data_IF_556691532751
#
_entry.id   IF_556691532751
#
_cell.length_a   1.000
_cell.length_b   1.000
_cell.length_c   1.000
_cell.angle_alpha   90.00
_cell.angle_beta   90.00
_cell.angle_gamma   90.00
#
_symmetry.space_group_name_H-M   'P 1'
#
loop_
_entity.id
_entity.type
_entity.pdbx_description
1 polymer ?
#
# COMPACT_ATOMS: atom_id res chain seq x y z
N UNK A 1 -6.38 10.34 22.65
CA UNK A 1 -7.83 9.84 22.15
C UNK A 1 -8.45 10.86 21.83
N UNK A 2 -9.08 11.03 20.39
CA UNK A 2 -9.44 11.78 19.41
C UNK A 2 -10.21 11.26 18.56
N UNK A 3 -11.52 11.11 18.88
CA UNK A 3 -12.40 10.40 17.37
C UNK A 3 -11.89 9.24 16.70
N UNK A 4 -12.46 8.57 16.83
CA UNK A 4 -12.39 7.06 16.26
C UNK A 4 -11.51 7.08 14.43
N UNK A 5 -10.89 7.81 14.08
CA UNK A 5 -9.89 7.79 13.06
C UNK A 5 -8.59 6.69 13.36
N UNK A 6 -8.10 5.73 12.43
CA UNK A 6 -7.14 5.19 12.38
C UNK A 6 -5.45 6.17 12.20
N UNK A 7 -5.13 6.35 13.38
CA UNK A 7 -3.92 6.94 13.45
C UNK A 7 -3.24 5.60 12.77
N UNK A 8 -2.23 6.18 12.20
CA UNK A 8 -0.85 4.98 11.58
C UNK A 8 0.36 5.94 11.91
N UNK A 9 1.51 5.78 12.89
CA UNK A 9 2.93 6.55 13.27
C UNK A 9 3.72 5.78 12.45
N UNK A 10 4.50 6.94 11.41
CA UNK A 10 5.60 6.39 10.56
C UNK A 10 6.68 6.66 11.13
N UNK A 11 7.74 5.65 12.18
CA UNK A 11 9.47 5.81 12.48
C UNK A 11 9.82 5.80 11.44
N UNK A 12 11.28 6.76 10.80
CA UNK A 12 12.35 6.62 10.65
C UNK A 12 13.41 6.82 11.02
N UNK A 13 14.42 5.77 10.66
CA UNK A 13 16.02 6.01 11.99
C UNK A 13 17.25 5.74 10.90
N UNK A 14 18.20 6.51 10.91
CA UNK A 14 19.20 6.74 9.92
C UNK A 14 20.44 6.51 10.99
N UNK A 15 20.87 5.90 10.53
CA UNK A 15 22.31 5.84 11.08
C UNK A 15 23.89 6.44 10.27
N UNK A 16 24.37 7.72 10.49
CA UNK A 16 25.34 8.50 9.77
C UNK A 16 26.55 8.15 10.44
N UNK A 17 27.65 7.33 9.91
CA UNK A 17 29.21 6.78 10.12
C UNK A 17 30.07 7.66 8.95
N UNK A 18 30.32 9.14 9.86
CA UNK A 18 31.03 9.95 8.80
C UNK A 18 32.36 9.55 8.86
N UNK A 19 33.02 9.60 7.41
CA UNK A 19 34.53 8.92 7.10
C UNK A 19 35.48 10.02 7.87
N UNK A 20 35.33 11.28 8.08
CA UNK A 20 36.32 12.16 8.02
C UNK A 20 35.66 13.10 9.22
N UNK A 21 36.67 13.40 10.08
CA UNK A 21 36.68 14.03 11.31
C UNK A 21 36.55 15.59 10.74
N UNK A 22 35.90 16.66 11.04
CA UNK A 22 34.81 18.14 10.78
C UNK A 22 33.40 18.12 11.01
N UNK A 23 32.79 19.10 10.24
CA UNK A 23 31.80 19.98 10.68
C UNK A 23 30.95 18.73 9.67
N UNK A 24 29.65 17.99 10.45
CA UNK A 24 28.58 17.08 9.36
C UNK A 24 27.26 18.37 9.30
N UNK A 25 26.63 18.96 8.02
CA UNK A 25 25.75 19.53 8.62
C UNK A 25 24.39 18.63 7.73
N UNK A 26 23.74 18.84 8.60
CA UNK A 26 22.36 17.64 8.42
C UNK A 26 21.59 18.95 8.10
N UNK A 27 20.85 18.84 6.39
CA UNK A 27 19.58 19.39 5.96
C UNK A 27 18.46 19.34 6.67
N UNK A 28 18.16 20.64 6.65
CA UNK A 28 16.58 20.84 6.85
C UNK A 28 15.64 19.80 6.38
N UNK A 29 14.81 19.22 7.13
CA UNK A 29 13.67 18.02 6.21
C UNK A 29 12.29 18.67 6.51
N UNK A 30 11.38 18.98 4.84
CA UNK A 30 10.06 19.00 5.07
C UNK A 30 9.91 18.26 4.30
N UNK A 31 8.28 17.86 5.34
CA UNK A 31 7.42 17.08 4.87
C UNK A 31 6.18 17.43 4.11
N UNK A 32 5.78 17.19 2.95
CA UNK A 32 4.08 17.65 2.86
C UNK A 32 2.96 16.54 3.33
N UNK A 33 2.35 16.75 3.69
CA UNK A 33 1.14 16.04 4.08
C UNK A 33 -0.13 16.74 4.15
N UNK A 34 -1.23 15.72 3.89
CA UNK A 34 -2.91 16.34 4.34
C UNK A 34 -3.17 16.58 5.36
N UNK A 35 -2.74 17.84 5.83
CA UNK A 35 -3.77 18.48 7.42
C UNK A 35 -5.32 17.79 7.44
N UNK A 36 -6.15 17.14 8.46
CA UNK A 36 -7.33 16.54 8.14
C UNK A 36 -7.74 17.11 9.26
N UNK A 37 -7.70 18.13 9.66
CA UNK A 37 -8.63 18.96 10.76
C UNK A 37 -8.43 20.50 10.04
N UNK A 38 -8.25 20.89 9.09
CA UNK A 38 -8.11 21.94 8.45
C UNK A 38 -8.42 21.35 6.73
N UNK A 39 -8.48 20.20 6.47
CA UNK A 39 -8.58 19.86 5.02
C UNK A 39 -8.26 20.84 3.93
N UNK A 40 -6.88 20.45 4.24
CA UNK A 40 -5.72 21.40 3.10
C UNK A 40 -4.32 20.59 3.21
N UNK A 41 -3.65 20.94 2.12
CA UNK A 41 -2.04 20.76 2.42
C UNK A 41 -1.16 21.49 3.24
N UNK A 42 -0.24 21.36 3.95
CA UNK A 42 -0.18 21.79 5.28
C UNK A 42 1.82 20.83 4.55
N UNK A 43 2.82 21.28 5.36
CA UNK A 43 3.89 20.85 5.87
C UNK A 43 4.83 21.33 6.78
N UNK A 44 5.16 20.12 7.78
CA UNK A 44 5.73 19.61 8.63
C UNK A 44 7.68 19.68 8.33
N UNK A 45 8.44 20.99 9.18
CA UNK A 45 9.57 21.04 9.05
C UNK A 45 9.86 20.92 9.72
N UNK A 46 11.22 19.96 9.91
CA UNK A 46 12.67 19.90 11.03
C UNK A 46 13.68 20.78 10.84
N UNK A 47 14.13 21.15 11.96
CA UNK A 47 15.40 22.33 11.52
C UNK A 47 16.66 21.34 10.94
N UNK A 48 17.42 21.81 10.05
CA UNK A 48 18.50 21.28 10.25
C UNK A 48 19.55 21.31 10.97
N UNK A 49 20.76 20.60 11.56
CA UNK A 49 21.52 20.78 12.60
C UNK A 49 23.13 20.24 12.15
N UNK A 50 23.83 21.04 12.80
CA UNK A 50 25.53 20.93 12.41
C UNK A 50 26.28 19.96 13.72
N UNK A 51 27.05 19.31 13.34
CA UNK A 51 27.15 18.33 14.42
C UNK A 51 28.74 18.44 14.02
N UNK A 52 29.69 18.35 15.06
CA UNK A 52 31.39 18.25 14.86
C UNK A 52 31.23 16.97 15.38
N UNK A 53 32.24 16.57 14.33
CA UNK A 53 32.39 15.04 14.08
C UNK A 53 33.98 15.21 15.04
N UNK A 54 34.41 14.25 16.24
CA UNK A 54 35.64 14.58 16.13
C UNK A 54 36.36 13.42 15.60
N UNK A 55 37.73 13.70 15.60
CA UNK A 55 38.89 12.65 15.32
C UNK A 55 38.23 11.23 16.13
N UNK A 56 37.57 10.00 15.22
CA UNK A 56 37.57 8.51 15.34
C UNK A 56 39.08 8.23 14.90
N UNK A 57 39.42 6.58 15.85
CA UNK A 57 40.46 5.89 15.52
C UNK A 57 40.09 4.74 14.46
N UNK A 58 39.60 5.63 12.95
CA UNK A 58 39.29 4.89 11.41
C UNK A 58 40.39 4.41 11.07
N UNK A 59 39.61 2.87 10.84
CA UNK A 59 40.82 2.05 10.41
C UNK A 59 41.25 2.98 8.51
N UNK A 60 42.14 3.27 8.00
CA UNK A 60 41.97 3.65 6.96
C UNK A 60 41.34 3.15 5.71
N UNK A 61 40.76 3.32 5.03
CA UNK A 61 39.65 3.29 3.77
C UNK A 61 40.53 4.16 2.84
N UNK A 62 41.36 3.23 2.17
CA UNK A 62 42.26 3.96 1.30
C UNK A 62 41.60 4.75 0.02
N UNK A 63 41.85 6.15 -0.01
CA UNK A 63 41.25 6.93 -0.52
C UNK A 63 42.15 6.27 -2.68
N UNK A 64 40.84 6.40 -3.13
CA UNK A 64 40.73 5.55 -4.45
C UNK A 64 41.54 6.97 -5.40
N UNK A 65 42.51 6.66 -5.39
CA UNK A 65 43.45 7.70 -6.27
C UNK A 65 42.34 8.42 -7.50
N UNK A 66 42.73 9.91 -7.22
CA UNK A 66 42.33 10.68 -7.83
C UNK A 66 43.47 10.81 -8.92
N UNK A 67 43.04 10.37 -10.04
CA UNK A 67 44.14 10.56 -11.23
C UNK A 67 44.40 12.41 -11.12
N UNK A 68 45.65 12.45 -10.85
CA UNK A 68 46.23 13.92 -11.11
C UNK A 68 46.29 14.50 -12.58
N UNK A 69 46.14 15.60 -13.06
CA UNK A 69 46.04 15.60 -14.22
C UNK A 69 47.52 15.59 -14.54
N UNK A 70 47.44 15.14 -15.78
CA UNK A 70 49.65 14.53 -16.35
C UNK A 70 49.63 16.23 -17.09
N UNK A 71 50.63 16.55 -16.71
CA UNK A 71 51.39 18.04 -17.18
C UNK A 71 52.12 16.83 -18.31
N UNK A 72 51.76 17.39 -19.66
CA UNK A 72 52.04 17.53 -20.73
C UNK A 72 53.61 17.87 -21.12
N UNK A 73 54.25 17.64 -21.36
CA UNK A 73 55.79 17.79 -22.31
C UNK A 73 55.13 18.89 -23.41
N UNK A 74 55.58 19.87 -23.87
CA UNK A 74 55.54 20.40 -24.70
C UNK A 74 56.88 20.17 -25.85
N UNK A 75 56.02 19.65 -27.05
CA UNK A 75 57.09 19.72 -28.25
C UNK A 75 56.23 18.49 -29.30
N UNK A 76 55.65 18.36 -29.95
CA UNK A 76 55.58 18.03 -31.13
C UNK A 76 54.20 18.63 -32.12
N UNK A 77 54.33 18.35 -33.96
CA UNK A 77 53.88 18.91 -34.61
C UNK A 77 52.67 19.01 -34.24
N UNK A 78 51.59 19.93 -35.06
CA UNK A 78 50.49 20.06 -35.21
C UNK A 78 49.70 19.10 -36.36
N UNK A 79 48.90 18.13 -35.90
CA UNK A 79 48.25 17.52 -37.25
C UNK A 79 47.19 18.03 -37.55
N UNK A 80 47.21 18.47 -38.73
CA UNK A 80 45.85 18.53 -39.49
C UNK A 80 44.79 18.16 -39.07
N UNK A 81 43.54 19.13 -38.84
CA UNK A 81 41.96 18.55 -38.61
C UNK A 81 41.72 17.32 -39.82
N UNK A 82 41.65 15.75 -39.25
CA UNK A 82 40.62 15.32 -40.15
C UNK A 82 38.82 15.51 -39.71
N UNK A 83 38.74 16.19 -40.43
CA UNK A 83 37.25 16.13 -41.12
C UNK A 83 36.57 15.04 -41.07
N UNK A 84 36.05 14.03 -40.08
CA UNK A 84 35.35 12.81 -39.98
C UNK A 84 34.11 12.83 -38.78
N UNK A 85 33.33 13.56 -38.82
CA UNK A 85 32.32 13.01 -38.42
C UNK A 85 31.60 11.98 -39.28
N UNK A 86 31.64 10.62 -38.85
CA UNK A 86 30.43 9.88 -39.06
C UNK A 86 30.61 8.38 -38.64
N UNK A 87 31.63 7.87 -38.19
CA UNK A 87 31.65 6.53 -37.23
C UNK A 87 31.11 6.11 -36.23
N UNK A 88 31.45 7.46 -35.41
CA UNK A 88 30.63 7.13 -34.07
C UNK A 88 29.05 7.58 -33.67
N UNK A 89 28.61 8.50 -34.77
CA UNK A 89 27.32 8.67 -34.64
C UNK A 89 26.50 7.49 -34.99
N UNK A 90 26.94 6.67 -35.94
CA UNK A 90 26.05 5.36 -36.36
C UNK A 90 25.97 4.34 -35.47
N UNK A 91 26.57 4.19 -34.80
CA UNK A 91 27.10 3.01 -34.18
C UNK A 91 25.73 3.77 -32.89
N UNK A 92 25.76 4.89 -32.62
CA UNK A 92 25.41 5.02 -31.51
C UNK A 92 23.84 5.40 -31.86
N UNK A 93 23.40 5.60 -33.00
CA UNK A 93 21.90 6.21 -33.74
C UNK A 93 21.81 4.68 -33.81
N UNK A 94 21.90 3.39 -34.44
CA UNK A 94 21.76 2.30 -34.23
C UNK A 94 21.81 1.29 -32.76
N UNK A 95 22.11 2.21 -31.69
CA UNK A 95 21.40 1.62 -30.67
C UNK A 95 20.84 2.36 -30.34
N UNK A 96 20.09 3.56 -30.21
CA UNK A 96 19.19 4.53 -29.91
C UNK A 96 18.07 3.91 -30.73
N UNK A 97 18.27 3.54 -31.87
CA UNK A 97 16.99 3.38 -32.73
C UNK A 97 16.72 1.50 -32.26
N UNK A 98 17.67 0.42 -31.63
CA UNK A 98 16.90 -0.65 -31.26
C UNK A 98 16.23 -0.39 -30.07
N UNK A 99 16.81 0.90 -28.75
CA UNK A 99 16.14 1.32 -27.58
C UNK A 99 15.27 1.53 -27.61
N UNK A 100 15.26 2.56 -28.75
CA UNK A 100 13.34 2.80 -29.39
C UNK A 100 12.66 1.83 -29.68
N UNK A 101 12.92 0.69 -30.60
CA UNK A 101 12.01 0.04 -30.71
C UNK A 101 11.17 -1.02 -29.89
N UNK A 102 12.72 -1.41 -29.32
CA UNK A 102 12.26 -2.05 -27.18
C UNK A 102 11.35 -1.87 -26.55
N UNK A 103 11.41 0.12 -26.50
CA UNK A 103 10.65 0.73 -25.75
C UNK A 103 9.52 0.46 -26.23
N UNK A 104 9.57 0.53 -28.09
CA UNK A 104 8.00 0.97 -28.32
C UNK A 104 7.26 -0.61 -28.27
N UNK A 105 8.13 -1.65 -27.82
CA UNK A 105 7.67 -2.97 -28.13
C UNK A 105 6.61 -2.98 -27.12
N UNK A 106 7.58 -2.74 -26.20
CA UNK A 106 6.92 -2.99 -24.61
C UNK A 106 6.24 -2.16 -24.03
N UNK A 107 5.87 -0.95 -24.89
CA UNK A 107 4.95 0.14 -24.60
C UNK A 107 3.58 -0.38 -24.86
N UNK A 108 3.76 -0.88 -26.49
CA UNK A 108 2.50 -1.13 -27.03
C UNK A 108 2.24 -2.90 -26.07
N UNK A 109 3.07 -3.63 -25.92
CA UNK A 109 2.79 -4.59 -24.94
C UNK A 109 1.96 -4.40 -23.76
N UNK A 110 2.62 -3.24 -23.22
CA UNK A 110 1.58 -2.78 -22.07
C UNK A 110 0.07 -2.53 -22.15
N UNK A 111 0.22 -1.77 -23.51
CA UNK A 111 -0.76 -0.99 -24.02
C UNK A 111 -1.97 -2.16 -24.72
N UNK A 112 -1.36 -3.33 -25.44
CA UNK A 112 -2.18 -4.15 -25.26
C UNK A 112 -2.88 -5.20 -23.98
N UNK A 113 -1.76 -5.68 -23.25
CA UNK A 113 -2.31 -6.11 -21.98
C UNK A 113 -3.34 -5.51 -21.34
N UNK A 114 -2.86 -4.28 -21.42
CA UNK A 114 -3.98 -2.94 -20.49
C UNK A 114 -5.57 -3.11 -21.84
N UNK A 115 -5.36 -3.08 -22.31
CA UNK A 115 -6.51 -2.76 -23.40
C UNK A 115 -6.83 -4.19 -23.40
N UNK A 116 -6.37 -5.34 -23.27
CA UNK A 116 -6.94 -6.65 -23.05
C UNK A 116 -7.39 -6.99 -21.53
N UNK A 117 -6.50 -6.18 -20.62
CA UNK A 117 -7.70 -6.14 -19.14
C UNK A 117 -8.42 -5.57 -19.29
N UNK A 118 -8.77 -4.25 -19.74
CA UNK A 118 -9.97 -3.49 -19.65
C UNK A 118 -11.28 -4.37 -20.64
N UNK A 119 -10.88 -4.71 -21.94
CA UNK A 119 -11.59 -5.27 -22.96
C UNK A 119 -12.14 -6.76 -22.10
N UNK A 120 -11.20 -7.23 -20.86
CA UNK A 120 -12.02 -8.19 -19.85
C UNK A 120 -12.95 -8.15 -19.06
N UNK A 121 -12.40 -6.71 -18.64
CA UNK A 121 -13.57 -6.02 -17.41
C UNK A 121 -14.53 -5.44 -17.99
N UNK A 122 -14.82 -5.22 -19.45
CA UNK A 122 -16.24 -5.28 -20.16
C UNK A 122 -16.56 -6.16 -21.23
N UNK A 123 -17.36 -7.00 -20.01
CA UNK A 123 -18.15 -8.64 -20.83
C UNK A 123 -16.86 -9.20 -19.67
N UNK A 124 -16.97 -10.04 -18.71
CA UNK A 124 -17.24 -10.74 -18.35
C UNK A 124 -18.68 -11.45 -18.48
N UNK A 125 -18.78 -11.96 -19.50
CA UNK A 125 -20.32 -12.47 -19.27
C UNK A 125 -20.13 -13.21 -18.77
N UNK A 126 -20.63 -13.46 -17.55
CA UNK A 126 -21.03 -14.50 -16.59
C UNK A 126 -21.23 -15.21 -17.71
N UNK A 127 -20.58 -16.62 -18.03
CA UNK A 127 -21.67 -17.97 -18.45
C UNK A 127 -22.74 -17.91 -17.70
N UNK A 128 -23.90 -17.79 -18.74
CA UNK A 128 -24.71 -18.30 -17.61
C UNK A 128 -24.94 -18.91 -17.03
N UNK A 129 -25.68 -19.04 -15.26
CA UNK A 129 -25.03 -19.57 -14.20
C UNK A 129 -26.24 -21.14 -14.47
N UNK A 130 -24.23 -21.68 -14.71
CA UNK A 130 -24.14 -22.96 -14.60
C UNK A 130 -24.43 -23.26 -12.92
N UNK A 131 -25.32 -23.54 -12.47
CA UNK A 131 -25.76 -23.76 -11.08
C UNK A 131 -24.41 -24.69 -10.46
N UNK A 132 -22.99 -23.71 -10.49
CA UNK A 132 -21.86 -24.23 -9.51
C UNK A 132 -22.54 -24.22 -8.05
N UNK A 133 -22.53 -25.95 -7.22
CA UNK A 133 -23.65 -25.60 -6.14
C UNK A 133 -22.90 -24.65 -5.63
N UNK A 134 -24.51 -23.69 -4.50
CA UNK A 134 -24.26 -22.77 -3.42
C UNK A 134 -22.71 -23.88 -2.68
N UNK A 135 -21.95 -22.81 -2.79
CA UNK A 135 -20.77 -22.74 -1.36
C UNK A 135 -21.73 -22.41 -0.42
N UNK A 136 -22.70 -22.60 0.27
CA UNK A 136 -23.75 -23.43 1.62
C UNK A 136 -21.97 -22.78 2.55
N UNK A 137 -21.51 -21.99 2.36
CA UNK A 137 -20.17 -22.06 3.60
C UNK A 137 -20.81 -22.42 4.78
N UNK A 138 -20.42 -24.09 5.53
CA UNK A 138 -21.15 -24.71 6.17
C UNK A 138 -21.08 -24.07 7.75
N UNK A 139 -22.20 -23.71 8.36
CA UNK A 139 -22.51 -23.48 9.33
C UNK A 139 -21.60 -23.87 10.36
N UNK A 140 -21.01 -25.31 10.56
CA UNK A 140 -20.43 -25.80 11.38
C UNK A 140 -18.90 -25.53 11.38
N UNK A 141 -18.48 -24.60 10.27
CA UNK A 141 -16.97 -24.31 10.76
C UNK A 141 -16.95 -22.71 10.70
N UNK A 142 -17.98 -21.94 11.36
CA UNK A 142 -18.39 -20.71 12.13
C UNK A 142 -18.38 -21.46 13.49
N UNK A 143 -19.66 -22.76 13.70
CA UNK A 143 -19.69 -23.04 15.28
C UNK A 143 -17.91 -23.64 15.48
N UNK A 144 -17.50 -24.44 14.83
CA UNK A 144 -16.10 -25.10 15.09
C UNK A 144 -15.26 -23.38 15.62
N UNK A 145 -14.77 -22.05 14.83
CA UNK A 145 -14.06 -21.38 15.16
C UNK A 145 -14.52 -20.41 16.17
N UNK A 146 -16.21 -20.25 16.68
CA UNK A 146 -16.86 -20.42 17.92
C UNK A 146 -16.21 -20.57 18.99
N UNK A 147 -16.24 -22.25 19.16
CA UNK A 147 -15.46 -22.97 19.74
C UNK A 147 -14.32 -23.04 19.90
N UNK A 148 -13.29 -23.26 19.40
CA UNK A 148 -11.91 -23.35 19.88
C UNK A 148 -11.16 -21.76 18.97
N UNK A 149 -11.70 -21.75 18.02
CA UNK A 149 -10.44 -21.20 16.99
C UNK A 149 -9.93 -19.56 17.94
N UNK A 150 -9.12 -19.33 17.17
CA UNK A 150 -8.60 -17.86 18.01
C UNK A 150 -9.58 -16.84 17.39
N UNK A 151 -9.65 -15.58 17.56
CA UNK A 151 -9.94 -14.34 17.79
C UNK A 151 -10.24 -14.04 16.15
N UNK A 152 -8.74 -14.18 15.37
CA UNK A 152 -8.96 -13.70 13.84
C UNK A 152 -9.75 -14.93 13.39
N UNK A 153 -8.96 -16.38 13.56
CA UNK A 153 -10.22 -17.10 12.52
C UNK A 153 -11.41 -16.95 13.15
N UNK A 154 -11.97 -16.82 14.13
CA UNK A 154 -13.96 -16.41 14.30
C UNK A 154 -13.92 -14.86 13.44
N UNK A 155 -13.11 -14.07 13.15
CA UNK A 155 -13.43 -12.81 12.31
C UNK A 155 -13.50 -13.44 10.16
N UNK A 156 -12.68 -14.50 10.50
CA UNK A 156 -12.46 -14.93 8.93
C UNK A 156 -13.69 -15.97 8.73
N UNK A 157 -13.79 -16.87 10.09
CA UNK A 157 -15.58 -17.84 9.90
C UNK A 157 -16.74 -16.37 9.77
N UNK A 158 -16.68 -15.68 10.20
CA UNK A 158 -17.70 -14.65 10.03
C UNK A 158 -18.04 -14.13 8.76
N UNK A 159 -16.88 -14.08 8.55
CA UNK A 159 -16.84 -12.99 6.97
C UNK A 159 -17.08 -14.42 6.07
N UNK A 160 -16.54 -15.48 6.30
CA UNK A 160 -17.12 -16.25 5.22
C UNK A 160 -18.60 -16.98 5.06
N UNK A 161 -19.52 -16.82 6.70
CA UNK A 161 -20.40 -17.28 7.02
C UNK A 161 -21.81 -16.29 6.13
N UNK A 162 -21.32 -14.92 5.81
CA UNK A 162 -22.29 -14.18 5.32
C UNK A 162 -22.23 -14.03 3.28
N UNK A 163 -23.47 -14.58 2.94
CA UNK A 163 -23.79 -14.88 1.76
C UNK A 163 -23.62 -13.71 0.38
N UNK A 164 -22.29 -12.71 1.17
CA UNK A 164 -21.61 -11.65 0.07
C UNK A 164 -20.44 -11.51 1.34
N UNK A 165 -18.99 -11.42 0.12
CA UNK A 165 -18.14 -11.28 0.29
C UNK A 165 -18.07 -10.02 0.91
N UNK A 166 -17.52 -9.66 2.22
CA UNK A 166 -17.61 -8.45 3.68
C UNK A 166 -15.55 -8.74 3.15
N UNK A 167 -15.02 -7.31 2.99
CA UNK A 167 -14.05 -6.77 2.70
C UNK A 167 -13.15 -6.72 4.01
N UNK A 168 -14.43 -6.61 5.27
CA UNK A 168 -13.97 -6.05 6.76
C UNK A 168 -15.14 -6.32 7.52
N UNK A 169 -14.47 -6.46 8.38
CA UNK A 169 -15.79 -6.43 9.96
C UNK A 169 -16.78 -5.69 10.12
N UNK A 170 -16.35 -4.02 9.74
CA UNK A 170 -16.98 -3.02 9.72
C UNK A 170 -18.06 -3.39 9.14
N UNK A 171 -18.00 -3.29 7.63
CA UNK A 171 -19.00 -3.65 6.65
C UNK A 171 -19.67 -5.59 7.15
N UNK A 172 -19.71 -6.27 7.67
CA UNK A 172 -20.32 -7.07 8.26
C UNK A 172 -21.04 -6.46 9.59
N UNK A 173 -20.67 -5.78 10.33
CA UNK A 173 -21.49 -4.84 11.24
C UNK A 173 -22.41 -4.43 10.87
N UNK A 174 -22.39 -3.38 10.29
CA UNK A 174 -23.27 -2.45 9.07
C UNK A 174 -24.42 -3.71 8.61
N UNK A 175 -24.02 -4.66 8.00
CA UNK A 175 -25.51 -5.61 7.62
C UNK A 175 -26.31 -5.92 8.22
N UNK A 176 -25.94 -6.15 9.93
CA UNK A 176 -26.33 -7.30 10.41
C UNK A 176 -26.94 -6.44 10.81
N UNK A 177 -28.44 -6.68 11.54
CA UNK A 177 -29.69 -6.63 11.98
C UNK A 177 -29.96 -6.75 13.42
N UNK A 178 -29.29 -6.95 14.05
CA UNK A 178 -28.99 -7.17 15.20
C UNK A 178 -28.04 -6.38 16.31
N UNK A 179 -28.59 -5.71 17.00
CA UNK A 179 -27.80 -4.86 17.44
C UNK A 179 -26.76 -5.75 18.89
N UNK A 180 -27.22 -6.93 19.40
CA UNK A 180 -25.98 -7.27 20.32
C UNK A 180 -24.79 -8.15 19.71
N UNK A 181 -25.51 -8.64 18.36
CA UNK A 181 -24.18 -8.82 17.24
C UNK A 181 -23.68 -8.28 16.60
N UNK A 182 -23.71 -6.97 16.45
CA UNK A 182 -22.98 -5.46 16.31
C UNK A 182 -22.40 -4.94 17.37
N UNK A 183 -22.06 -5.39 18.69
CA UNK A 183 -21.51 -4.72 19.75
C UNK A 183 -20.47 -5.92 20.06
N UNK A 184 -20.97 -7.37 19.55
CA UNK A 184 -19.94 -7.83 19.60
C UNK A 184 -18.89 -8.39 18.58
N UNK A 185 -19.29 -7.74 17.54
CA UNK A 185 -17.72 -7.11 16.44
C UNK A 185 -17.59 -6.13 17.31
N UNK A 186 -17.94 -4.99 17.34
CA UNK A 186 -17.18 -4.00 17.92
C UNK A 186 -16.30 -4.06 19.05
N UNK A 187 -16.34 -5.41 20.09
CA UNK A 187 -15.73 -5.91 21.02
C UNK A 187 -14.48 -6.46 21.00
N UNK A 188 -14.65 -7.82 19.30
CA UNK A 188 -13.61 -8.21 18.85
C UNK A 188 -13.13 -7.47 18.10
N UNK A 189 -13.26 -6.51 17.83
CA UNK A 189 -12.11 -5.52 16.57
C UNK A 189 -11.91 -5.04 17.80
N UNK A 190 -12.30 -4.16 19.03
CA UNK A 190 -11.78 -3.44 20.05
C UNK A 190 -10.20 -4.42 20.79
N UNK A 191 -10.36 -5.90 21.05
CA UNK A 191 -10.00 -6.43 21.24
C UNK A 191 -8.10 -7.08 20.56
N UNK A 192 -8.46 -7.34 19.39
CA UNK A 192 -7.71 -7.23 18.23
C UNK A 192 -6.67 -6.07 18.38
N UNK A 193 -6.96 -4.98 18.53
CA UNK A 193 -6.80 -3.74 18.40
C UNK A 193 -5.93 -3.53 19.64
N UNK A 194 -6.23 -3.81 20.62
CA UNK A 194 -6.24 -3.43 22.36
C UNK A 194 -4.32 -3.56 21.75
N UNK A 195 -3.15 -2.76 22.34
CA UNK A 195 -2.39 -2.61 22.32
C UNK A 195 -1.55 -3.60 23.70
N UNK A 196 -2.47 -3.94 24.83
CA UNK A 196 -2.16 -5.73 25.13
C UNK A 196 -3.67 -6.49 25.80
N UNK A 197 -3.84 -6.92 25.44
CA UNK A 197 -5.77 -7.10 25.36
C UNK A 197 -5.43 -8.67 26.68
N UNK A 198 -5.66 -8.61 27.86
CA UNK A 198 -5.66 -9.63 28.77
C UNK A 198 -6.20 -10.85 28.31
N UNK A 199 -5.42 -11.94 28.50
CA UNK A 199 -6.25 -13.43 28.45
C UNK A 199 -7.67 -13.31 28.44
N UNK A 200 -8.22 -13.16 30.05
CA UNK A 200 -9.75 -13.13 30.46
C UNK A 200 -10.36 -12.37 29.39
N UNK A 201 -9.75 -10.79 29.03
CA UNK A 201 -10.78 -9.86 27.77
C UNK A 201 -10.96 -10.98 27.03
N UNK A 202 -10.16 -11.93 26.24
CA UNK A 202 -9.83 -12.80 24.72
C UNK A 202 -11.54 -13.92 25.12
N UNK A 203 -11.39 -14.51 26.25
CA UNK A 203 -12.37 -15.58 26.89
C UNK A 203 -13.49 -14.47 26.80
N UNK A 204 -13.87 -13.44 27.72
CA UNK A 204 -15.47 -12.66 27.80
C UNK A 204 -15.58 -12.38 26.27
N UNK A 205 -14.95 -11.63 25.54
CA UNK A 205 -15.17 -11.63 24.02
C UNK A 205 -15.85 -12.97 23.49
N UNK A 206 -14.96 -14.01 23.49
CA UNK A 206 -15.33 -15.33 22.67
C UNK A 206 -16.70 -15.76 23.12
N UNK A 207 -17.24 -15.53 24.51
CA UNK A 207 -18.73 -15.94 25.05
C UNK A 207 -19.18 -14.97 24.49
N UNK A 208 -19.22 -13.84 24.34
CA UNK A 208 -20.51 -12.79 23.97
C UNK A 208 -20.49 -12.96 22.38
N UNK A 209 -19.62 -13.60 21.62
CA UNK A 209 -20.04 -14.08 20.27
C UNK A 209 -20.53 -15.46 20.34
N UNK A 210 -20.27 -16.06 21.13
CA UNK A 210 -20.84 -17.71 20.99
C UNK A 210 -22.27 -17.17 21.32
N UNK A 211 -22.90 -16.51 22.40
CA UNK A 211 -24.03 -15.66 22.80
C UNK A 211 -25.01 -14.74 21.67
N UNK A 212 -23.96 -13.87 20.90
CA UNK A 212 -24.46 -13.27 20.01
C UNK A 212 -25.25 -14.29 18.46
N UNK A 213 -24.12 -14.94 18.26
CA UNK A 213 -23.88 -15.79 16.98
C UNK A 213 -24.81 -17.29 17.32
N UNK A 214 -24.89 -17.54 18.41
CA UNK A 214 -25.55 -18.99 18.33
C UNK A 214 -27.05 -19.34 17.25
N UNK A 215 -27.89 -18.40 17.23
CA UNK A 215 -28.62 -18.87 16.28
C UNK A 215 -27.86 -18.26 14.57
N UNK A 216 -27.02 -18.01 14.63
CA UNK A 216 -26.50 -17.37 12.92
C UNK A 216 -26.56 -16.08 13.11
N UNK A 217 -25.84 -15.22 12.33
CA UNK A 217 -26.15 -14.17 11.98
C UNK A 217 -26.87 -13.59 11.07
N UNK A 218 -27.87 -12.32 11.80
CA UNK A 218 -29.24 -11.85 11.78
C UNK A 218 -29.01 -10.54 10.40
N UNK A 219 -28.94 -11.00 9.06
CA UNK A 219 -28.72 -9.71 8.32
C UNK A 219 -29.89 -9.04 7.96
N UNK A 220 -29.83 -7.49 8.06
CA UNK A 220 -30.97 -6.70 7.61
C UNK A 220 -31.46 -6.84 6.80
N UNK A 221 -32.96 -7.09 6.38
CA UNK A 221 -33.25 -7.72 5.56
C UNK A 221 -33.45 -6.32 4.37
N UNK A 222 -32.65 -5.79 3.21
CA UNK A 222 -32.80 -4.62 2.71
C UNK A 222 -34.52 -4.56 1.86
N UNK A 223 -34.89 -3.72 2.75
CA UNK A 223 -36.37 -2.92 2.06
C UNK A 223 -36.08 -1.85 1.58
N UNK A 224 -36.06 -3.00 -0.03
CA UNK A 224 -35.92 -2.05 -1.19
C UNK A 224 -37.20 -1.00 -1.64
N UNK A 225 -37.39 0.09 -0.71
CA UNK A 225 -38.18 0.97 -0.44
C UNK A 225 -37.78 2.14 -0.04
N UNK A 226 -36.84 2.63 0.36
CA UNK A 226 -36.47 4.01 0.83
C UNK A 226 -35.88 4.82 -0.11
N UNK A 227 -35.57 5.38 -1.16
CA UNK A 227 -35.41 6.44 -1.69
C UNK A 227 -33.97 6.37 -2.60
N UNK A 228 -34.24 6.41 -4.34
CA UNK A 228 -33.26 7.15 -5.00
C UNK A 228 -32.72 7.93 -4.43
N UNK A 229 -31.39 7.58 -4.66
CA UNK A 229 -30.08 8.27 -4.95
C UNK A 229 -30.35 9.67 -4.99
N UNK A 230 -29.90 10.12 -4.07
CA UNK A 230 -30.01 12.01 -4.25
C UNK A 230 -28.92 12.79 -5.36
N UNK A 231 -28.09 11.76 -5.48
CA UNK A 231 -26.80 12.41 -6.11
C UNK A 231 -26.84 12.21 -7.45
N UNK A 232 -26.61 13.48 -8.52
CA UNK A 232 -27.51 13.64 -9.85
C UNK A 232 -25.87 12.83 -10.11
N UNK A 233 -26.24 12.28 -11.69
CA UNK A 233 -24.91 11.30 -12.16
C UNK A 233 -23.72 12.23 -12.57
N UNK A 234 -22.67 11.84 -12.17
CA UNK A 234 -21.50 12.62 -11.95
C UNK A 234 -20.62 12.71 -13.74
N UNK A 235 -21.55 11.81 -14.48
CA UNK A 235 -20.71 11.83 -15.88
C UNK A 235 -22.19 11.67 -16.88
N UNK A 236 -22.14 12.58 -17.80
CA UNK A 236 -23.31 12.72 -18.89
C UNK A 236 -23.05 11.65 -19.71
N UNK A 237 -24.65 11.17 -19.86
CA UNK A 237 -24.44 9.51 -20.63
C UNK A 237 -23.97 9.95 -22.17
N UNK A 238 -23.13 9.08 -22.41
CA UNK A 238 -22.39 9.34 -24.06
C UNK A 238 -23.68 9.01 -24.94
N UNK A 239 -24.12 9.81 -25.50
CA UNK A 239 -24.93 9.07 -26.73
C UNK A 239 -24.18 8.95 -27.80
#
# INVERSE_FOLDING_TARGET
VVAGAPVAVLKRRFAIVPAQAGKLDLPALRVRYWNTASDRADVAEVAGATLDVAVGNAVPINPVPMLSPAQAPANSPAPAMPTAISAGDEALRAELTRWRWLSLLLGCGLLGALLWGWRRQAVVSAPAPQRAPERLVDPAVLRRALADGDLHEIADALRASTPTPCLNLGQLRARLGDAAQQAAIDALEQTLWAARPAADDRAAVRERLRAAFKSGPILRQSSEAAMASPLAPLYPARG
#
